data_IF_561237381505
#
_entry.id   IF_561237381505
#
_cell.length_a   1.000
_cell.length_b   1.000
_cell.length_c   1.000
_cell.angle_alpha   90.00
_cell.angle_beta   90.00
_cell.angle_gamma   90.00
#
_symmetry.space_group_name_H-M   'P 1'
#
loop_
_entity.id
_entity.type
_entity.pdbx_description
1 polymer ?
#
# COMPACT_ATOMS: atom_id res chain seq x y z
N UNK A 1 -5.72 -0.54 -26.91
CA UNK A 1 -5.26 -1.33 -25.73
C UNK A 1 -6.35 -1.36 -24.36
N UNK A 2 -7.56 -0.98 -24.33
CA UNK A 2 -8.42 -0.71 -23.20
C UNK A 2 -7.99 -1.38 -21.90
N UNK A 3 -7.83 -2.31 -21.83
CA UNK A 3 -7.39 -3.21 -20.43
C UNK A 3 -6.35 -2.99 -19.75
N UNK A 4 -5.00 -2.55 -20.23
CA UNK A 4 -4.04 -1.79 -19.85
C UNK A 4 -4.31 -0.56 -18.89
N UNK A 5 -5.02 0.44 -19.41
CA UNK A 5 -4.96 1.13 -18.73
C UNK A 5 -6.38 1.29 -17.51
N UNK A 6 -7.27 0.17 -17.50
CA UNK A 6 -7.63 -0.29 -16.37
C UNK A 6 -6.69 -0.82 -15.47
N UNK A 7 -6.03 -1.95 -15.57
CA UNK A 7 -5.25 -2.02 -14.41
C UNK A 7 -4.36 -1.10 -13.72
N UNK A 8 -3.50 -0.20 -14.60
CA UNK A 8 -3.22 0.52 -14.04
C UNK A 8 -3.89 1.53 -13.07
N UNK A 9 -5.16 1.87 -13.45
CA UNK A 9 -5.94 2.91 -12.48
C UNK A 9 -6.07 1.99 -11.15
N UNK A 10 -6.47 0.45 -11.31
CA UNK A 10 -6.45 -0.70 -10.45
C UNK A 10 -5.45 -0.17 -9.53
N UNK A 11 -4.01 -0.93 -9.85
CA UNK A 11 -2.97 -0.46 -9.57
C UNK A 11 -2.17 1.19 -8.76
N UNK A 12 -2.46 2.27 -9.49
CA UNK A 12 -2.55 3.25 -8.50
C UNK A 12 -3.24 3.40 -7.24
N UNK A 13 -4.35 3.11 -7.28
CA UNK A 13 -5.44 3.28 -6.51
C UNK A 13 -4.81 2.17 -5.41
N UNK A 14 -4.62 1.30 -5.47
CA UNK A 14 -4.04 0.67 -4.02
C UNK A 14 -2.65 1.50 -3.75
N UNK A 15 -2.15 1.37 -4.48
CA UNK A 15 -0.32 2.26 -4.11
C UNK A 15 -0.66 3.58 -3.28
N UNK A 16 -2.11 4.37 -3.98
CA UNK A 16 -2.60 5.74 -3.33
C UNK A 16 -2.91 5.09 -1.90
N UNK A 17 -4.00 4.08 -1.82
CA UNK A 17 -3.88 3.89 0.01
C UNK A 17 -3.27 3.36 0.66
N UNK A 18 -1.91 2.47 0.51
CA UNK A 18 -0.74 1.86 1.12
C UNK A 18 0.06 3.15 1.17
N UNK A 19 -0.07 4.19 0.38
CA UNK A 19 0.94 5.80 0.73
C UNK A 19 0.47 6.19 2.12
N UNK A 20 -0.73 6.34 1.86
CA UNK A 20 -1.93 7.12 3.15
C UNK A 20 -1.36 6.07 4.40
N UNK A 21 -1.76 4.85 4.39
CA UNK A 21 -1.22 4.03 5.28
C UNK A 21 -0.07 4.25 6.42
N UNK A 22 0.83 4.42 5.44
CA UNK A 22 2.37 4.69 5.48
C UNK A 22 2.74 5.65 6.26
N UNK A 23 1.70 7.20 5.67
CA UNK A 23 1.85 7.95 6.04
C UNK A 23 1.50 8.36 7.71
N UNK A 24 0.51 7.55 7.93
CA UNK A 24 -0.25 7.14 9.28
C UNK A 24 0.62 6.34 10.00
N UNK A 25 1.20 5.52 9.35
CA UNK A 25 2.63 5.12 10.43
C UNK A 25 3.76 5.82 10.69
N UNK A 26 4.20 6.38 9.88
CA UNK A 26 4.99 7.35 9.86
C UNK A 26 4.37 8.19 11.33
N UNK A 27 3.18 9.26 11.06
CA UNK A 27 2.60 10.19 12.47
C UNK A 27 2.62 9.54 13.54
N UNK A 28 2.49 7.87 13.87
CA UNK A 28 2.37 7.40 14.82
C UNK A 28 3.86 6.60 15.88
N UNK A 29 4.95 7.00 14.77
CA UNK A 29 6.19 6.83 14.92
C UNK A 29 6.38 7.99 15.83
N UNK A 30 6.45 8.97 15.06
CA UNK A 30 6.60 11.27 15.57
C UNK A 30 5.75 11.11 16.81
N UNK A 31 4.52 10.57 17.13
CA UNK A 31 3.68 10.82 18.19
C UNK A 31 4.32 9.77 19.37
N UNK A 32 5.22 8.84 19.48
CA UNK A 32 6.12 8.29 19.98
C UNK A 32 5.01 6.91 20.58
N UNK A 33 3.86 6.61 19.59
CA UNK A 33 2.93 5.49 20.21
C UNK A 33 3.88 4.12 20.15
N UNK A 34 3.07 3.60 20.83
CA UNK A 34 3.04 1.86 21.02
C UNK A 34 4.02 0.73 20.40
N UNK A 35 4.59 0.50 20.13
CA UNK A 35 5.87 -0.32 18.83
C UNK A 35 4.86 -1.35 18.86
N UNK A 36 3.76 -2.10 19.31
CA UNK A 36 2.68 -3.47 18.57
C UNK A 36 1.88 -2.82 17.66
N UNK A 37 2.04 -1.73 18.43
CA UNK A 37 0.63 -0.72 17.67
C UNK A 37 0.78 -0.07 16.20
N UNK A 38 2.24 0.06 16.22
CA UNK A 38 3.02 0.58 15.00
C UNK A 38 3.20 -0.80 13.67
N UNK A 39 4.13 -1.66 14.78
CA UNK A 39 4.32 -2.52 13.51
C UNK A 39 2.72 -3.04 12.98
N UNK A 40 1.68 -3.15 13.92
CA UNK A 40 0.40 -3.69 13.53
C UNK A 40 0.13 -3.04 11.99
N UNK A 41 0.09 -2.14 12.41
CA UNK A 41 0.07 -1.13 10.86
C UNK A 41 1.11 -1.51 10.22
N UNK A 42 1.77 -1.29 10.03
CA UNK A 42 2.92 -1.65 9.28
C UNK A 42 2.82 -2.90 8.35
N UNK A 43 2.74 -3.52 8.81
CA UNK A 43 2.44 -5.04 8.22
C UNK A 43 0.99 -5.31 7.79
N UNK A 44 -0.19 -3.99 8.22
CA UNK A 44 -1.18 -3.44 7.13
C UNK A 44 -0.60 -2.96 6.02
N UNK A 45 0.39 -2.05 6.06
CA UNK A 45 1.05 -1.73 4.40
C UNK A 45 1.63 -2.31 3.81
N UNK A 46 2.46 -3.55 4.30
CA UNK A 46 3.27 -4.44 3.30
C UNK A 46 2.31 -5.37 2.82
N UNK A 47 0.98 -5.94 3.97
CA UNK A 47 -0.09 -6.49 2.93
C UNK A 47 -0.78 -5.71 1.60
N UNK A 48 -0.96 -4.73 1.80
CA UNK A 48 -1.27 -3.84 0.60
C UNK A 48 -0.24 -3.78 -0.52
N UNK A 49 1.14 -3.35 -0.09
CA UNK A 49 1.81 -3.27 -1.04
C UNK A 49 1.88 -4.80 -1.41
N UNK A 50 2.10 -6.01 -1.05
CA UNK A 50 2.30 -7.21 -1.55
C UNK A 50 1.12 -7.68 -2.50
N UNK A 51 -0.06 -6.89 -2.68
CA UNK A 51 -1.60 -7.78 -3.19
C UNK A 51 -0.77 -5.86 -4.72
N UNK A 52 -0.71 -5.14 -4.42
CA UNK A 52 -0.51 -3.93 -5.81
C UNK A 52 0.74 -4.82 -6.31
N UNK A 53 1.70 -5.00 -6.00
CA UNK A 53 3.32 -6.05 -6.72
C UNK A 53 2.72 -7.00 -7.22
N UNK A 54 1.45 -7.75 -6.63
CA UNK A 54 1.17 -9.37 -7.19
C UNK A 54 0.37 -8.44 -8.94
N UNK A 55 -0.39 -7.69 -8.74
CA UNK A 55 -1.43 -7.36 -10.21
C UNK A 55 -0.64 -6.46 -10.69
N UNK A 56 0.29 -5.77 -10.57
CA UNK A 56 1.27 -5.59 -11.36
C UNK A 56 2.40 -6.64 -12.67
N UNK A 57 2.55 -7.37 -11.31
CA UNK A 57 3.30 -8.89 -12.33
C UNK A 57 2.23 -9.55 -13.06
N UNK A 58 1.01 -9.86 -12.68
CA UNK A 58 0.08 -10.54 -13.05
C UNK A 58 -0.45 -9.52 -14.77
N UNK A 59 -0.37 -8.50 -14.69
CA UNK A 59 -1.05 -7.19 -16.00
C UNK A 59 -0.15 -6.90 -16.85
N UNK A 60 1.29 -7.21 -16.61
CA UNK A 60 2.73 -7.65 -17.49
C UNK A 60 3.11 -5.85 -17.16
N UNK A 61 2.88 -4.83 -16.60
CA UNK A 61 2.99 -3.78 -16.03
C UNK A 61 4.77 -3.58 -15.86
#
# INVERSE_FOLDING_TARGET
>A
MIGDEEAVGVVLNRLRRAHGQLAGVISMIEQGRDCKDVVTQLAAVSRALDKAGFKIVATGL
#
